data_IF_469221247423
#
_entry.id   IF_469221247423
#
_cell.length_a   1.000
_cell.length_b   1.000
_cell.length_c   1.000
_cell.angle_alpha   90.00
_cell.angle_beta   90.00
_cell.angle_gamma   90.00
#
_symmetry.space_group_name_H-M   'P 1'
#
loop_
_entity.id
_entity.type
_entity.pdbx_description
1 polymer ?
#
# COMPACT_ATOMS: atom_id res chain seq x y z
N UNK A 1 13.88 -16.96 11.83
CA UNK A 1 12.11 -17.25 12.34
C UNK A 1 11.29 -17.46 11.30
N UNK A 2 10.97 -18.26 10.73
CA UNK A 2 10.11 -17.54 9.72
C UNK A 2 8.71 -17.06 9.67
N UNK A 3 7.88 -16.32 8.50
CA UNK A 3 6.99 -16.03 8.32
C UNK A 3 6.15 -17.12 8.54
N UNK A 4 4.80 -17.29 9.24
CA UNK A 4 3.91 -18.26 9.02
C UNK A 4 2.72 -18.10 7.72
N UNK A 5 3.45 -17.73 6.54
CA UNK A 5 2.85 -17.41 5.18
C UNK A 5 3.75 -18.90 4.01
N UNK A 6 3.15 -19.62 3.79
CA UNK A 6 3.18 -20.59 2.62
C UNK A 6 3.61 -19.56 1.48
N UNK A 7 5.10 -20.15 0.76
CA UNK A 7 5.50 -19.23 -0.58
C UNK A 7 4.85 -19.47 -1.28
N UNK A 8 4.36 -18.32 -2.07
CA UNK A 8 3.02 -17.85 -2.89
C UNK A 8 2.08 -17.34 -2.31
N UNK A 9 2.10 -17.45 -0.92
CA UNK A 9 1.09 -16.88 -0.06
C UNK A 9 0.80 -15.34 -0.11
N UNK A 10 -0.57 -14.89 0.28
CA UNK A 10 -0.56 -13.27 0.47
C UNK A 10 -1.67 -12.84 1.75
N UNK A 11 -0.96 -12.38 2.32
CA UNK A 11 -1.42 -12.26 3.87
C UNK A 11 -1.95 -10.61 3.61
N UNK A 12 -3.24 -10.39 4.31
CA UNK A 12 -3.91 -9.33 4.81
C UNK A 12 -4.60 -9.20 6.55
N UNK A 13 -3.72 -7.95 6.99
CA UNK A 13 -4.23 -8.02 8.15
C UNK A 13 -4.54 -6.47 8.47
N UNK A 14 -5.94 -6.32 8.62
CA UNK A 14 -6.92 -5.15 9.25
C UNK A 14 -6.35 -5.23 10.41
N UNK A 15 -5.30 -4.27 10.73
CA UNK A 15 -4.69 -3.79 12.12
C UNK A 15 -5.43 -2.61 12.67
N UNK A 16 -5.77 -2.13 14.01
CA UNK A 16 -6.02 -1.16 14.71
C UNK A 16 -6.20 0.31 13.87
N UNK A 17 -4.87 0.76 13.27
CA UNK A 17 -5.06 1.97 12.68
C UNK A 17 -4.81 2.18 11.67
N UNK A 18 -4.24 0.60 10.67
CA UNK A 18 -3.99 0.56 9.31
C UNK A 18 -3.70 -0.27 8.65
N UNK A 19 -3.99 -0.72 7.46
CA UNK A 19 -4.58 -2.13 6.93
C UNK A 19 -2.77 -2.32 6.58
N UNK A 20 -2.12 -3.79 6.59
CA UNK A 20 -0.53 -4.12 6.23
C UNK A 20 -1.19 -5.45 5.01
N UNK A 21 -0.65 -5.76 3.95
CA UNK A 21 -0.59 -6.57 3.17
C UNK A 21 1.23 -7.65 2.98
N UNK A 22 1.00 -8.51 2.78
CA UNK A 22 2.91 -8.80 2.69
C UNK A 22 1.96 -10.24 1.40
N UNK A 23 3.59 -10.38 0.67
CA UNK A 23 3.86 -11.99 -0.05
C UNK A 23 4.56 -12.25 0.07
N UNK A 24 5.26 -13.80 0.42
CA UNK A 24 6.19 -14.19 0.35
C UNK A 24 6.68 -14.69 -0.95
N UNK A 25 7.37 -14.33 -2.05
CA UNK A 25 8.27 -14.86 -3.17
C UNK A 25 8.61 -16.06 -3.02
N UNK A 26 8.75 -17.21 -4.58
CA UNK A 26 9.50 -18.63 -4.32
C UNK A 26 10.67 -18.36 -3.80
N UNK A 27 11.70 -17.01 -3.93
CA UNK A 27 12.99 -17.16 -3.52
C UNK A 27 13.16 -16.51 -1.96
N UNK A 28 12.21 -16.08 -1.27
CA UNK A 28 12.14 -15.93 0.14
C UNK A 28 12.23 -14.34 -0.10
N UNK A 29 12.16 -13.71 -1.21
CA UNK A 29 11.78 -11.96 -0.84
C UNK A 29 10.43 -11.66 -0.39
N UNK A 30 9.82 -10.71 0.38
CA UNK A 30 8.92 -10.19 0.78
C UNK A 30 8.71 -8.56 0.27
N UNK A 31 7.32 -8.85 -0.72
CA UNK A 31 6.66 -7.49 -0.78
C UNK A 31 5.74 -7.17 0.05
N UNK A 32 5.56 -5.81 0.45
CA UNK A 32 4.34 -5.68 1.40
C UNK A 32 3.98 -4.00 0.96
N UNK A 33 2.89 -3.68 1.44
CA UNK A 33 2.56 -2.46 1.43
C UNK A 33 1.70 -2.35 2.69
N UNK A 34 1.34 -1.28 3.02
CA UNK A 34 0.41 -0.36 4.02
C UNK A 34 -0.22 0.95 3.47
N UNK A 35 -1.85 0.36 3.68
CA UNK A 35 -2.88 1.39 4.06
C UNK A 35 -2.98 2.59 5.33
N UNK A 36 -2.32 3.58 4.71
CA UNK A 36 -3.08 4.21 6.27
C UNK A 36 -4.33 5.27 5.83
N UNK A 37 -4.72 5.12 6.47
CA UNK A 37 -6.14 6.03 6.46
C UNK A 37 -5.81 7.09 6.99
N UNK A 38 -6.24 8.24 6.39
CA UNK A 38 -6.33 9.84 6.07
C UNK A 38 -7.20 10.98 6.01
N UNK A 39 -7.95 11.55 6.98
CA UNK A 39 -9.12 12.32 6.97
C UNK A 39 -8.73 13.50 6.10
N UNK A 40 -7.18 14.40 5.20
CA UNK A 40 -7.57 15.32 4.92
C UNK A 40 -6.63 14.86 3.35
N UNK A 41 -7.21 15.35 2.37
CA UNK A 41 -6.57 15.58 1.03
C UNK A 41 -4.98 15.95 1.10
N UNK A 42 -4.35 15.05 1.05
CA UNK A 42 -2.77 15.73 1.47
C UNK A 42 -2.61 17.10 0.12
N UNK A 43 -1.65 18.00 0.83
CA UNK A 43 -1.11 18.62 -0.70
C UNK A 43 -0.21 18.25 -1.74
N UNK A 44 -0.07 18.70 -2.78
CA UNK A 44 0.62 18.17 -3.61
C UNK A 44 2.63 17.63 -3.30
N UNK A 45 2.82 16.68 -3.60
CA UNK A 45 4.05 16.26 -3.26
C UNK A 45 4.36 16.24 -1.63
N UNK A 46 3.31 16.52 -0.55
CA UNK A 46 3.59 16.66 0.67
C UNK A 46 4.35 15.39 0.68
N UNK A 47 3.37 14.17 0.66
CA UNK A 47 3.35 12.54 1.17
C UNK A 47 4.64 12.05 0.44
N UNK A 48 4.96 12.51 -0.73
CA UNK A 48 6.29 12.35 -1.53
C UNK A 48 7.70 12.97 -0.54
N UNK A 49 7.51 14.18 -0.10
CA UNK A 49 8.62 15.18 0.54
C UNK A 49 8.82 14.55 2.04
N UNK A 50 7.56 13.17 2.44
CA UNK A 50 7.92 12.83 4.33
C UNK A 50 9.38 12.37 4.02
N UNK A 51 10.54 12.70 4.94
CA UNK A 51 11.49 12.14 5.00
C UNK A 51 11.28 10.39 5.54
N UNK A 52 12.30 9.73 4.74
CA UNK A 52 12.09 7.72 4.92
C UNK A 52 12.00 7.69 6.39
N UNK A 53 12.72 8.11 7.51
CA UNK A 53 13.21 7.91 8.59
C UNK A 53 11.46 8.42 9.68
N UNK A 54 11.25 9.28 8.95
CA UNK A 54 10.08 9.33 9.74
C UNK A 54 9.15 8.65 9.34
N UNK A 55 8.94 8.11 7.57
CA UNK A 55 7.57 7.60 6.97
C UNK A 55 7.98 5.97 8.23
N UNK A 56 9.17 5.08 8.45
CA UNK A 56 9.64 4.38 9.32
C UNK A 56 8.65 4.34 10.55
N UNK A 57 9.09 5.75 10.94
CA UNK A 57 8.81 6.14 12.90
C UNK A 57 7.53 5.89 13.01
N UNK A 58 7.02 6.21 11.53
CA UNK A 58 5.10 6.50 11.43
C UNK A 58 4.69 5.31 11.01
N UNK A 59 4.89 4.44 10.58
CA UNK A 59 4.83 3.00 10.08
C UNK A 59 5.12 1.83 11.23
N UNK A 60 5.95 2.26 11.89
CA UNK A 60 6.02 1.42 13.37
C UNK A 60 5.28 1.86 14.47
N UNK A 61 4.79 2.87 14.70
CA UNK A 61 3.89 3.85 15.76
C UNK A 61 2.49 3.33 15.06
N UNK A 62 2.12 3.14 14.28
CA UNK A 62 0.51 2.62 13.22
C UNK A 62 0.32 0.83 13.93
N UNK A 63 1.48 0.46 13.70
CA UNK A 63 1.60 -0.95 14.02
C UNK A 63 1.95 -1.76 15.50
N UNK A 64 2.47 -0.58 15.92
CA UNK A 64 2.75 -1.32 17.36
C UNK A 64 2.38 -2.32 18.38
N UNK A 65 0.96 -2.10 18.23
CA UNK A 65 0.38 -3.44 19.09
C UNK A 65 -0.62 -4.35 18.36
N UNK A 66 -0.43 -4.43 17.09
CA UNK A 66 -1.25 -4.90 15.70
C UNK A 66 -0.72 -6.67 15.96
N UNK A 67 -0.67 -7.87 15.52
CA UNK A 67 -0.93 -8.71 15.96
C UNK A 67 0.08 -9.33 13.98
N UNK A 68 1.05 -9.88 14.28
CA UNK A 68 1.57 -10.25 13.11
C UNK A 68 3.24 -9.42 12.56
N UNK A 69 3.39 -9.86 11.62
CA UNK A 69 5.04 -9.77 11.32
C UNK A 69 5.26 -7.76 11.18
N UNK A 70 4.10 -7.34 10.91
CA UNK A 70 4.13 -5.77 10.23
C UNK A 70 5.74 -4.94 10.70
N UNK A 71 5.76 -4.75 12.07
CA UNK A 71 7.07 -4.02 12.74
C UNK A 71 8.42 -4.89 12.29
N UNK A 72 8.19 -6.05 12.14
CA UNK A 72 9.52 -6.26 12.01
C UNK A 72 9.92 -6.74 10.57
N UNK A 73 8.59 -6.65 9.52
CA UNK A 73 8.97 -6.51 8.10
C UNK A 73 9.35 -4.55 7.60
N UNK A 74 8.71 -3.69 8.55
CA UNK A 74 9.26 -2.53 8.46
C UNK A 74 10.60 -2.39 8.82
N UNK A 75 11.25 -3.02 9.85
CA UNK A 75 12.16 -2.88 10.68
C UNK A 75 13.16 -3.36 9.57
N UNK A 76 12.95 -4.61 8.84
CA UNK A 76 13.99 -5.05 8.03
C UNK A 76 14.11 -4.71 6.32
N UNK A 77 13.48 -3.56 6.55
CA UNK A 77 13.36 -2.36 5.14
C UNK A 77 14.15 -2.05 4.60
N UNK A 78 15.55 -2.04 3.92
CA UNK A 78 16.56 -1.25 3.32
C UNK A 78 16.34 -0.02 3.31
N UNK A 79 15.47 0.64 2.24
CA UNK A 79 14.44 1.38 1.58
C UNK A 79 12.73 1.56 1.79
N UNK A 80 12.65 2.85 2.24
CA UNK A 80 10.78 2.37 1.89
C UNK A 80 10.46 3.17 1.05
N UNK A 81 9.77 2.16 -0.16
CA UNK A 81 9.05 2.67 -1.76
C UNK A 81 8.41 4.12 -1.50
N UNK A 82 8.35 4.83 -2.30
CA UNK A 82 7.73 6.25 -2.42
C UNK A 82 6.29 6.10 -1.93
N UNK A 83 6.23 6.37 -0.78
CA UNK A 83 4.56 6.71 -0.40
C UNK A 83 3.72 7.69 -1.50
N UNK A 84 2.99 7.54 -1.89
CA UNK A 84 1.70 8.14 -2.53
C UNK A 84 0.27 8.47 -1.86
N UNK A 85 -0.16 9.40 -2.50
CA UNK A 85 -1.35 9.43 -2.18
C UNK A 85 -2.57 8.88 -3.13
N UNK A 86 -3.04 7.67 -2.80
CA UNK A 86 -4.17 6.88 -3.39
C UNK A 86 -5.42 7.98 -3.97
N UNK A 87 -5.46 7.90 -5.38
CA UNK A 87 -6.53 8.40 -6.00
C UNK A 87 -7.54 7.64 -6.65
N UNK A 88 -9.02 7.45 -6.83
CA UNK A 88 -9.40 6.61 -7.92
C UNK A 88 -10.71 7.18 -8.51
N UNK A 89 -10.69 7.02 -9.86
CA UNK A 89 -11.81 7.74 -11.02
C UNK A 89 -13.15 6.95 -10.40
N UNK A 90 -14.25 8.01 -10.37
CA UNK A 90 -15.85 7.43 -9.90
C UNK A 90 -16.15 6.30 -11.17
N UNK A 91 -17.42 6.03 -10.97
CA UNK A 91 -17.77 5.20 -12.14
C UNK A 91 -18.17 6.75 -13.45
N UNK A 92 -17.05 5.80 -14.71
CA UNK A 92 -17.31 6.43 -15.97
C UNK A 92 -18.21 6.21 -17.12
N UNK A 93 -19.83 6.88 -17.03
CA UNK A 93 -20.70 6.06 -17.90
C UNK A 93 -20.58 5.72 -19.14
N UNK A 94 -19.63 6.88 -19.46
CA UNK A 94 -19.61 6.89 -21.02
C UNK A 94 -17.78 6.74 -21.14
N UNK A 95 -17.37 5.73 -21.64
CA UNK A 95 -15.83 5.35 -21.86
C UNK A 95 -15.34 5.18 -23.71
N UNK A 96 -16.37 5.53 -24.32
CA UNK A 96 -16.45 5.23 -26.15
C UNK A 96 -17.27 6.42 -26.89
N UNK A 97 -16.56 6.69 -28.05
CA UNK A 97 -16.66 7.56 -28.71
C UNK A 97 -16.88 6.30 -30.23
N UNK A 98 -17.04 6.69 -31.28
CA UNK A 98 -17.55 5.85 -32.50
C UNK A 98 -16.43 5.24 -33.27
N UNK A 99 -15.38 6.39 -32.76
CA UNK A 99 -13.77 6.37 -33.04
C UNK A 99 -12.74 5.35 -32.42
N UNK A 100 -13.02 5.83 -31.19
CA UNK A 100 -12.09 5.95 -29.50
C UNK A 100 -12.85 5.36 -28.48
N UNK A 101 -11.66 4.59 -27.65
CA UNK A 101 -11.86 3.31 -27.10
C UNK A 101 -11.39 3.86 -25.61
N UNK A 102 -11.72 4.08 -24.46
CA UNK A 102 -10.47 4.76 -23.34
C UNK A 102 -10.55 2.77 -22.46
N UNK A 103 -9.66 2.90 -22.05
CA UNK A 103 -8.85 1.27 -21.41
C UNK A 103 -7.96 1.19 -20.15
N UNK A 104 -7.89 0.54 -19.10
CA UNK A 104 -6.85 0.61 -18.54
C UNK A 104 -7.50 1.74 -17.15
N UNK A 105 -6.53 2.27 -16.42
CA UNK A 105 -6.54 3.20 -15.51
C UNK A 105 -7.24 4.55 -15.95
N UNK A 106 -7.16 4.85 -17.34
CA UNK A 106 -8.12 6.04 -18.13
C UNK A 106 -9.38 5.90 -17.92
N UNK A 107 -9.96 4.38 -17.91
CA UNK A 107 -11.15 4.18 -18.03
C UNK A 107 -11.66 3.57 -16.50
N UNK A 108 -11.27 3.21 -15.75
CA UNK A 108 -11.31 2.75 -14.64
C UNK A 108 -9.96 2.49 -13.39
N UNK A 109 -9.82 3.46 -12.76
CA UNK A 109 -8.93 3.91 -11.95
C UNK A 109 -9.44 3.53 -10.07
N UNK A 110 -9.28 1.79 -9.97
CA UNK A 110 -9.80 1.59 -8.60
C UNK A 110 -8.80 2.20 -7.43
N UNK A 111 -8.93 1.84 -6.38
CA UNK A 111 -8.34 1.64 -5.47
C UNK A 111 -7.71 0.57 -5.15
N UNK A 112 -6.41 0.39 -5.05
CA UNK A 112 -5.84 -1.00 -5.18
C UNK A 112 -5.67 -1.69 -3.87
N UNK A 113 -6.94 -1.37 -2.84
CA UNK A 113 -7.40 -2.15 -1.47
C UNK A 113 -7.80 -3.50 -1.73
#
# INVERSE_FOLDING_TARGET
MGLDVPTGGYEMIFGKRAFFGYAVAPDGEVWWFANIPRSDEPAPGEVEGIDEQKWIAHLMDLFAEDAGPATRLIDATPTIGNASAVHSIPHLPTWHTDRMVVIGDAAHAPSPS
#
